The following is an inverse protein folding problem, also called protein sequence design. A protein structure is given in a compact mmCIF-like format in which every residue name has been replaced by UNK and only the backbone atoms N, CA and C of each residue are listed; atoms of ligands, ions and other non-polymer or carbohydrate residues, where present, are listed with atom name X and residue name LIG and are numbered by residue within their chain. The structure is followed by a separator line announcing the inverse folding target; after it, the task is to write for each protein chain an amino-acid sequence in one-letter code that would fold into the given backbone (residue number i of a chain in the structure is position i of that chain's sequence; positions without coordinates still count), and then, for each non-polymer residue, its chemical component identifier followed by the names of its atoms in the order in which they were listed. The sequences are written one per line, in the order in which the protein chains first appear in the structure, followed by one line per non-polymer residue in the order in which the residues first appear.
data_IF_205112008112
#
_entry.id   IF_205112008112
#
_cell.length_a   1.000
_cell.length_b   1.000
_cell.length_c   1.000
_cell.angle_alpha   90.00
_cell.angle_beta   90.00
_cell.angle_gamma   90.00
#
_symmetry.space_group_name_H-M   'P 1'
#
loop_
_entity.id
_entity.type
_entity.pdbx_description
1 polymer ?
#
# COMPACT_ATOMS: atom_id res chain seq x y z
N UNK A 1 -30.50 16.03 18.36
CA UNK A 1 -29.79 17.98 18.04
C UNK A 1 -28.77 18.29 19.28
N UNK A 2 -27.26 18.19 18.91
CA UNK A 2 -26.53 18.79 17.20
C UNK A 2 -25.38 19.18 17.81
N UNK A 3 -24.28 18.61 17.00
CA UNK A 3 -23.05 19.08 17.00
C UNK A 3 -22.15 19.34 18.35
N UNK A 4 -20.73 18.69 18.19
CA UNK A 4 -19.48 19.01 17.50
C UNK A 4 -18.53 20.08 17.32
N UNK A 5 -17.66 19.81 17.31
CA UNK A 5 -16.56 20.94 16.97
C UNK A 5 -15.59 22.10 17.78
N UNK A 6 -14.62 21.98 18.19
CA UNK A 6 -13.02 21.96 17.41
C UNK A 6 -12.40 22.33 18.70
N UNK A 7 -10.80 21.40 18.22
CA UNK A 7 -9.74 22.15 17.89
C UNK A 7 -8.49 20.91 18.69
N UNK A 8 -8.31 20.12 17.36
CA UNK A 8 -7.18 19.67 17.49
C UNK A 8 -5.97 20.26 16.71
N UNK A 9 -5.00 21.47 17.60
CA UNK A 9 -3.91 22.01 17.15
C UNK A 9 -2.85 20.99 16.78
N UNK A 10 -2.55 20.94 15.57
CA UNK A 10 -1.62 19.91 15.08
C UNK A 10 -0.28 21.14 15.01
N UNK A 11 0.71 20.90 16.25
CA UNK A 11 2.23 21.97 15.99
C UNK A 11 2.46 21.30 14.79
N UNK A 12 3.42 22.69 14.23
CA UNK A 12 4.70 22.13 13.24
C UNK A 12 5.38 22.20 13.57
N UNK A 13 6.27 21.35 13.44
CA UNK A 13 8.19 21.31 14.16
C UNK A 13 8.30 20.95 12.96
N UNK A 14 8.98 21.69 12.03
CA UNK A 14 9.84 21.90 10.82
C UNK A 14 11.32 22.22 11.48
N UNK A 15 12.16 21.31 11.63
CA UNK A 15 13.48 21.23 11.96
C UNK A 15 14.12 20.52 10.62
N UNK A 16 14.64 21.60 9.94
CA UNK A 16 16.10 21.02 9.22
C UNK A 16 16.23 20.05 8.48
N UNK A 17 16.18 19.56 7.31
CA UNK A 17 16.73 18.37 6.74
C UNK A 17 18.06 18.49 6.03
N UNK A 18 18.76 19.27 6.62
CA UNK A 18 20.51 19.34 5.97
C UNK A 18 21.28 18.88 7.13
N UNK A 19 21.51 17.77 7.21
CA UNK A 19 22.59 16.73 7.19
C UNK A 19 23.11 15.48 6.42
N UNK A 20 23.38 16.22 5.25
CA UNK A 20 24.17 14.66 4.44
C UNK A 20 25.39 14.09 4.74
N UNK A 21 25.42 12.72 4.13
CA UNK A 21 27.08 12.01 4.12
C UNK A 21 26.15 11.39 3.26
N UNK A 22 27.27 11.09 1.71
CA UNK A 22 27.03 11.17 0.63
C UNK A 22 27.66 10.00 0.43
N UNK A 23 26.96 9.15 0.29
CA UNK A 23 27.65 7.34 -0.39
C UNK A 23 26.91 7.04 -1.12
N UNK A 24 27.17 7.63 -2.53
CA UNK A 24 26.69 7.52 -4.08
C UNK A 24 27.09 5.82 -4.10
N UNK A 25 25.58 4.86 -4.09
CA UNK A 25 25.34 3.66 -4.63
C UNK A 25 24.57 3.63 -5.21
N UNK A 26 24.26 4.38 -6.69
CA UNK A 26 23.20 3.38 -7.91
C UNK A 26 23.33 1.89 -7.80
N UNK A 27 22.84 1.39 -6.93
CA UNK A 27 22.63 0.02 -6.84
C UNK A 27 21.50 -0.38 -7.75
N UNK A 28 21.37 -0.94 -8.80
CA UNK A 28 20.76 -1.51 -10.35
C UNK A 28 19.41 -2.14 -9.77
N UNK A 29 18.40 -1.58 -10.36
CA UNK A 29 16.56 -2.46 -10.45
C UNK A 29 16.93 -3.90 -10.00
N UNK A 30 16.11 -4.03 -8.48
CA UNK A 30 16.18 -5.53 -8.13
C UNK A 30 15.67 -6.21 -10.14
N UNK A 31 16.18 -7.40 -9.51
CA UNK A 31 15.14 -8.70 -10.60
C UNK A 31 14.06 -8.90 -10.21
N UNK A 32 13.39 -8.86 -10.84
CA UNK A 32 11.68 -8.34 -11.03
C UNK A 32 11.41 -10.51 -10.44
N UNK A 33 10.87 -10.60 -9.52
CA UNK A 33 10.47 -11.80 -9.10
C UNK A 33 9.25 -12.59 -9.27
N UNK A 34 8.34 -11.38 -9.15
CA UNK A 34 7.13 -11.91 -9.02
C UNK A 34 6.46 -13.00 -8.60
N UNK A 35 7.00 -12.48 -6.92
CA UNK A 35 6.13 -12.81 -6.27
C UNK A 35 5.31 -11.63 -4.83
N UNK A 36 4.53 -12.32 -4.27
CA UNK A 36 4.07 -11.10 -2.85
C UNK A 36 5.04 -11.23 -1.90
N UNK A 37 5.30 -10.50 -1.67
CA UNK A 37 5.43 -10.21 0.10
C UNK A 37 4.82 -10.08 1.00
N UNK A 38 4.30 -10.78 1.79
CA UNK A 38 3.25 -10.60 2.74
C UNK A 38 3.77 -9.99 3.91
N UNK A 39 3.49 -8.94 4.76
CA UNK A 39 4.23 -8.43 5.95
C UNK A 39 3.62 -7.54 7.01
N UNK A 40 3.63 -8.14 8.26
CA UNK A 40 2.62 -8.21 9.32
C UNK A 40 3.09 -7.43 10.20
N UNK A 41 2.74 -6.36 10.85
CA UNK A 41 3.82 -5.45 11.64
C UNK A 41 2.79 -5.35 12.87
N UNK A 42 3.99 -5.79 14.07
CA UNK A 42 3.37 -5.29 15.33
C UNK A 42 4.35 -4.35 15.76
N UNK A 43 3.54 -3.22 16.26
CA UNK A 43 3.57 -1.82 15.96
C UNK A 43 4.97 -1.50 17.55
N UNK A 44 4.43 -2.54 18.43
CA UNK A 44 5.06 -2.52 19.85
C UNK A 44 6.42 -3.00 19.89
N UNK A 45 6.70 -4.15 18.88
CA UNK A 45 7.77 -5.52 18.77
C UNK A 45 9.39 -4.47 17.63
N UNK A 46 8.37 -3.16 16.99
CA UNK A 46 9.29 -2.60 16.17
C UNK A 46 10.03 -3.75 14.92
N UNK A 47 9.35 -5.17 15.05
CA UNK A 47 10.13 -5.91 14.00
C UNK A 47 9.34 -6.23 13.37
N UNK A 48 8.92 -6.54 11.73
CA UNK A 48 7.79 -7.07 10.89
C UNK A 48 8.39 -8.69 11.04
N UNK A 49 7.27 -9.58 11.05
CA UNK A 49 7.34 -10.62 10.59
C UNK A 49 6.93 -10.77 8.75
N UNK A 50 7.45 -11.34 8.00
CA UNK A 50 7.39 -10.98 6.65
C UNK A 50 7.45 -12.85 5.68
N UNK A 51 6.55 -13.01 4.74
CA UNK A 51 6.77 -14.45 3.85
C UNK A 51 6.67 -13.85 2.58
N UNK A 52 7.15 -14.69 1.79
CA UNK A 52 6.92 -15.13 0.59
C UNK A 52 5.90 -15.56 0.21
N UNK A 53 5.19 -15.60 -0.90
CA UNK A 53 4.30 -16.01 -1.65
C UNK A 53 4.36 -16.11 -3.39
N UNK A 54 4.07 -17.71 -3.88
CA UNK A 54 3.70 -17.19 -5.68
C UNK A 54 2.21 -16.91 -5.22
N UNK A 55 1.53 -16.21 -6.49
CA UNK A 55 0.01 -15.79 -6.69
C UNK A 55 -1.22 -16.93 -5.80
N UNK A 56 -1.25 -17.78 -6.19
CA UNK A 56 -1.92 -19.16 -5.59
C UNK A 56 -1.57 -19.21 -4.82
N UNK A 57 -0.62 -19.49 -3.70
CA UNK A 57 -0.42 -19.53 -2.45
C UNK A 57 -0.45 -18.61 -1.91
N UNK A 58 -0.71 -16.98 -2.26
CA UNK A 58 -1.19 -16.17 -1.47
C UNK A 58 -2.66 -15.90 -1.37
N UNK A 59 -3.77 -16.44 -2.04
CA UNK A 59 -4.88 -16.65 -2.14
C UNK A 59 -5.07 -18.02 -0.83
N UNK A 60 -4.38 -19.21 -0.90
CA UNK A 60 -4.61 -20.18 0.44
C UNK A 60 -4.55 -19.69 1.79
N UNK A 61 -3.15 -18.48 1.59
CA UNK A 61 -2.61 -17.25 3.05
C UNK A 61 -4.10 -17.02 3.02
N UNK A 62 -4.32 -15.83 2.64
CA UNK A 62 -5.55 -15.26 2.57
C UNK A 62 -7.06 -16.04 3.11
N UNK A 63 -7.13 -17.11 2.65
CA UNK A 63 -8.76 -18.19 3.04
C UNK A 63 -8.03 -18.61 4.38
N UNK A 64 -6.42 -19.37 4.76
CA UNK A 64 -6.10 -19.42 6.20
C UNK A 64 -6.17 -17.95 7.46
N UNK A 65 -5.93 -17.00 6.81
CA UNK A 65 -6.04 -15.89 7.58
C UNK A 65 -7.82 -15.34 8.09
N UNK A 66 -8.57 -15.98 6.77
CA UNK A 66 -10.40 -15.12 6.92
C UNK A 66 -10.24 -13.94 6.63
N UNK A 67 -9.58 -13.89 5.64
CA UNK A 67 -9.75 -12.36 4.97
C UNK A 67 -10.75 -11.65 4.43
N UNK A 68 -11.42 -13.06 3.61
CA UNK A 68 -12.59 -12.61 3.07
C UNK A 68 -13.54 -12.65 4.23
N UNK A 69 -13.62 -12.36 5.04
CA UNK A 69 -14.84 -11.65 6.56
C UNK A 69 -13.90 -10.44 7.15
N UNK A 70 -12.85 -9.78 6.14
CA UNK A 70 -12.27 -8.71 6.72
C UNK A 70 -13.46 -7.47 5.62
N UNK A 71 -14.14 -6.98 5.68
CA UNK A 71 -14.87 -5.83 5.01
C UNK A 71 -14.01 -4.57 4.61
N UNK A 72 -13.74 -3.93 3.76
CA UNK A 72 -13.13 -2.95 3.61
C UNK A 72 -14.31 -1.81 3.58
N UNK A 73 -13.70 -0.90 4.70
CA UNK A 73 -14.61 0.50 5.14
C UNK A 73 -13.90 1.57 4.04
N UNK A 74 -12.64 2.24 4.55
CA UNK A 74 -11.62 3.46 3.40
C UNK A 74 -10.62 2.79 2.70
N UNK A 75 -10.42 3.65 1.88
CA UNK A 75 -9.57 3.65 0.63
C UNK A 75 -8.83 4.53 0.56
N UNK A 76 -7.62 4.92 0.24
CA UNK A 76 -6.64 6.26 -0.08
C UNK A 76 -5.24 5.75 -0.74
N UNK A 77 -5.16 6.20 -1.52
CA UNK A 77 -3.81 6.71 -2.44
C UNK A 77 -2.86 7.22 -1.17
N UNK A 78 -1.79 7.09 -1.12
CA UNK A 78 -0.74 7.48 -0.50
C UNK A 78 0.50 7.56 -1.32
N UNK A 79 1.43 8.65 -1.10
CA UNK A 79 2.62 8.68 -2.07
C UNK A 79 3.78 9.62 -0.82
N UNK A 80 4.87 9.39 -0.97
CA UNK A 80 6.30 9.50 -0.73
C UNK A 80 6.80 9.81 -1.78
N UNK A 81 8.41 10.82 -1.82
CA UNK A 81 9.47 10.77 -2.35
C UNK A 81 10.33 9.69 -2.41
N UNK A 82 10.65 9.12 -3.56
CA UNK A 82 11.87 7.45 -3.33
C UNK A 82 13.31 8.70 -2.83
N UNK A 83 13.82 7.82 -2.14
CA UNK A 83 14.80 8.19 -1.70
C UNK A 83 15.55 8.53 -2.68
N UNK A 84 17.17 9.86 -2.55
CA UNK A 84 17.45 9.99 -3.12
C UNK A 84 17.66 11.78 -3.81
N UNK A 85 17.84 12.38 -3.83
CA UNK A 85 18.00 14.31 -4.02
C UNK A 85 17.32 14.28 -5.13
N UNK A 86 18.05 13.03 -6.28
CA UNK A 86 17.53 13.05 -8.15
C UNK A 86 16.15 13.07 -7.80
N UNK A 87 16.06 12.18 -7.36
CA UNK A 87 14.05 11.58 -7.30
C UNK A 87 13.73 13.00 -6.73
N UNK A 88 13.99 13.36 -5.84
CA UNK A 88 13.15 14.71 -5.21
C UNK A 88 13.08 15.74 -6.58
N UNK A 89 14.26 16.04 -6.86
CA UNK A 89 14.07 16.94 -7.80
C UNK A 89 12.85 17.06 -9.01
N UNK A 90 12.89 15.16 -9.46
CA UNK A 90 12.44 14.79 -10.89
C UNK A 90 10.84 14.80 -10.45
N UNK A 91 11.00 14.87 -8.86
CA UNK A 91 9.12 14.40 -8.72
C UNK A 91 8.71 13.17 -8.83
N UNK A 92 9.84 12.29 -8.69
CA UNK A 92 9.97 10.74 -7.97
C UNK A 92 9.15 9.82 -7.03
N UNK A 93 7.68 10.11 -6.91
CA UNK A 93 7.07 9.55 -6.16
C UNK A 93 6.75 8.02 -6.25
N UNK A 94 6.64 7.74 -4.61
CA UNK A 94 6.43 6.48 -4.87
C UNK A 94 4.93 6.15 -4.64
N UNK A 95 3.80 5.14 -5.07
CA UNK A 95 2.42 5.54 -4.57
C UNK A 95 2.10 4.29 -3.89
N UNK A 96 1.17 4.11 -3.02
CA UNK A 96 0.62 3.04 -2.57
C UNK A 96 -1.06 3.41 -2.19
N UNK A 97 -1.64 1.79 -2.13
CA UNK A 97 -3.74 2.49 -1.57
C UNK A 97 -3.26 1.73 -0.08
N UNK A 98 -3.32 2.74 0.31
CA UNK A 98 -3.70 1.75 1.77
C UNK A 98 -5.32 1.92 2.15
N UNK A 99 -5.69 0.93 2.57
CA UNK A 99 -7.05 0.29 2.97
C UNK A 99 -6.83 0.15 3.96
N UNK A 100 -8.17 0.98 4.71
CA UNK A 100 -8.66 0.88 6.52
C UNK A 100 -10.24 -0.23 6.42
N UNK A 101 -10.23 -1.68 7.01
CA UNK A 101 -10.90 -2.46 6.83
C UNK A 101 -11.21 -2.73 8.47
N UNK A 102 -12.43 -3.93 8.86
CA UNK A 102 -13.44 -3.93 9.93
C UNK A 102 -11.69 -4.63 11.06
N UNK A 103 -10.80 -5.18 10.60
CA UNK A 103 -9.75 -4.93 11.70
C UNK A 103 -8.51 -5.06 11.71
N UNK A 104 -8.02 -4.29 10.29
CA UNK A 104 -6.39 -4.03 10.11
C UNK A 104 -6.96 -2.70 9.10
N UNK A 105 -5.29 -2.11 9.31
CA UNK A 105 -4.91 -1.37 8.26
C UNK A 105 -3.72 -1.82 7.30
N UNK A 106 -4.04 -1.87 5.93
CA UNK A 106 -3.83 -2.60 4.66
C UNK A 106 -3.17 -1.70 3.67
N UNK A 107 -1.74 -1.99 3.60
CA UNK A 107 -1.16 -1.16 1.74
C UNK A 107 -0.77 -2.51 0.70
N UNK A 108 -1.17 -2.20 -0.66
CA UNK A 108 -1.04 -2.96 -1.27
C UNK A 108 -0.15 -1.70 -2.22
N UNK A 109 1.30 -2.34 -2.61
CA UNK A 109 2.47 -1.36 -3.51
C UNK A 109 3.48 -2.52 -4.54
N UNK A 110 3.83 -1.86 -4.95
CA UNK A 110 4.47 -2.43 -6.30
C UNK A 110 5.76 -2.02 -6.24
N UNK A 111 6.91 -2.47 -6.20
CA UNK A 111 8.66 -2.24 -6.06
C UNK A 111 9.28 -2.49 -7.25
N UNK A 112 10.56 -2.50 -7.60
CA UNK A 112 11.16 -2.38 -8.44
C UNK A 112 10.71 -4.60 -8.73
N UNK A 113 11.12 -5.19 -7.54
CA UNK A 113 11.53 -6.22 -7.45
C UNK A 113 10.31 -7.11 -7.01
N UNK A 114 9.12 -6.77 -6.68
CA UNK A 114 7.47 -7.49 -6.38
C UNK A 114 6.50 -6.55 -5.98
N UNK A 115 5.68 -7.62 -5.79
CA UNK A 115 4.17 -6.63 -4.86
C UNK A 115 4.18 -6.65 -3.50
N UNK A 116 4.33 -6.09 -2.58
CA UNK A 116 3.92 -6.33 -0.88
C UNK A 116 2.26 -6.06 -0.60
N UNK A 117 2.34 -6.63 -0.03
CA UNK A 117 1.19 -6.37 0.93
C UNK A 117 1.04 -6.73 2.28
N UNK A 118 1.47 -5.54 3.09
CA UNK A 118 1.25 -5.36 4.41
C UNK A 118 0.40 -4.51 5.41
N UNK A 119 0.37 -5.00 6.39
CA UNK A 119 -0.94 -4.95 7.91
C UNK A 119 -0.24 -4.82 8.97
N UNK A 120 -0.91 -3.71 9.77
CA UNK A 120 -0.93 -3.78 11.07
C UNK A 120 -1.91 -2.65 11.87
N UNK A 121 -2.15 -3.13 13.21
CA UNK A 121 -3.37 -2.51 13.74
C UNK A 121 -3.65 -1.67 13.99
N UNK A 122 -2.35 -0.80 13.58
CA UNK A 122 -2.55 0.92 13.61
C UNK A 122 -1.70 1.74 12.27
N UNK A 123 -2.61 2.32 11.81
CA UNK A 123 -2.69 2.99 10.32
C UNK A 123 -1.25 3.49 10.25
N UNK A 124 -0.74 4.31 11.43
CA UNK A 124 0.78 4.84 11.35
C UNK A 124 1.62 3.77 10.84
N UNK A 125 1.60 2.55 11.14
CA UNK A 125 2.76 1.47 11.24
C UNK A 125 2.64 1.39 9.48
N UNK A 126 1.64 1.04 8.83
CA UNK A 126 1.78 0.39 7.62
C UNK A 126 1.80 2.01 6.92
N UNK A 127 1.09 2.77 7.01
CA UNK A 127 1.53 4.15 6.31
C UNK A 127 3.10 4.71 6.69
N UNK A 128 3.97 4.67 7.75
CA UNK A 128 4.78 5.38 7.54
C UNK A 128 6.50 4.48 7.26
N UNK A 129 5.86 3.20 7.57
CA UNK A 129 6.88 1.80 7.33
C UNK A 129 6.90 1.07 6.05
N UNK A 130 7.85 0.67 5.68
CA UNK A 130 8.03 -0.25 4.48
C UNK A 130 8.91 -1.32 5.04
N UNK A 131 8.51 -2.49 5.09
CA UNK A 131 9.41 -4.41 5.23
C UNK A 131 10.35 -3.96 6.67
N UNK A 132 9.81 -2.70 7.24
CA UNK A 132 10.65 -2.49 8.58
C UNK A 132 11.05 -1.10 8.81
N UNK A 133 11.20 -0.47 7.89
CA UNK A 133 11.98 0.82 7.49
C UNK A 133 11.33 1.89 7.41
N UNK A 134 11.33 3.10 7.75
CA UNK A 134 10.72 4.38 7.62
C UNK A 134 10.81 4.67 6.07
N UNK A 135 9.82 4.74 6.15
CA UNK A 135 9.13 5.33 4.04
C UNK A 135 10.33 6.27 3.98
N UNK A 136 9.58 7.56 4.39
CA UNK A 136 10.35 8.78 4.51
C UNK A 136 10.62 9.73 5.30
N UNK A 137 11.25 10.29 5.63
CA UNK A 137 11.86 11.29 7.29
C UNK A 137 10.89 12.82 6.52
N UNK A 138 10.36 12.91 5.89
CA UNK A 138 10.11 14.46 5.13
C UNK A 138 8.63 14.44 4.75
N UNK A 139 7.86 13.34 3.97
CA UNK A 139 7.13 14.28 3.19
C UNK A 139 6.16 12.93 3.18
N UNK A 140 5.65 11.77 3.68
CA UNK A 140 4.28 11.29 3.03
C UNK A 140 2.60 11.67 3.35
N UNK A 141 2.29 11.90 2.04
CA UNK A 141 1.01 12.46 1.79
C UNK A 141 0.04 12.20 1.02
N UNK A 142 -1.50 12.30 1.27
CA UNK A 142 -2.07 11.38 0.20
C UNK A 142 -2.16 12.13 -1.31
N UNK A 143 -2.54 11.32 -1.95
CA UNK A 143 -2.67 11.84 -3.62
C UNK A 143 -3.44 12.72 -4.04
N UNK A 144 -4.24 12.28 -3.26
CA UNK A 144 -5.66 13.14 -3.90
C UNK A 144 -6.94 12.68 -3.75
N UNK A 145 -6.60 11.39 -4.62
CA UNK A 145 -8.26 10.13 -4.30
C UNK A 145 -8.17 9.48 -2.95
N UNK A 146 -9.36 9.79 -2.35
CA UNK A 146 -10.18 8.92 -1.24
C UNK A 146 -11.23 8.57 -1.39
N UNK A 147 -11.47 6.96 -1.15
CA UNK A 147 -12.89 6.82 -0.26
C UNK A 147 -12.77 6.82 1.06
N UNK A 148 -14.02 7.77 1.79
CA UNK A 148 -14.21 7.23 3.39
C UNK A 148 -15.35 6.37 3.57
N UNK A 149 -16.00 5.80 2.11
CA UNK A 149 -16.62 5.04 2.90
C UNK A 149 -17.30 4.43 1.46
N UNK A 150 -17.22 3.12 1.37
CA UNK A 150 -16.82 1.84 0.69
C UNK A 150 -18.22 1.11 1.20
N UNK A 151 -19.17 0.97 0.15
CA UNK A 151 -20.63 0.64 -0.06
C UNK A 151 -20.75 -0.38 -0.28
N UNK A 152 -20.04 -1.65 -1.23
CA UNK A 152 -19.96 -2.67 -1.56
C UNK A 152 -19.66 -3.80 -0.72
N UNK A 153 -19.69 -3.33 0.42
CA UNK A 153 -19.06 -4.60 1.35
C UNK A 153 -18.31 -5.87 1.35
N UNK A 154 -17.19 -5.38 0.30
CA UNK A 154 -15.63 -6.49 -0.18
C UNK A 154 -14.96 -6.34 0.24
N UNK A 155 -14.46 -7.83 0.79
CA UNK A 155 -13.29 -7.85 1.45
C UNK A 155 -11.58 -7.99 0.87
N UNK A 156 -10.85 -7.73 1.95
CA UNK A 156 -9.62 -8.45 2.00
C UNK A 156 -9.43 -9.10 0.79
N UNK A 157 -10.20 -10.07 1.42
CA UNK A 157 -9.72 -11.12 0.48
C UNK A 157 -10.23 -11.20 -1.50
N UNK A 158 -11.24 -10.34 -1.36
CA UNK A 158 -11.29 -10.09 -2.59
C UNK A 158 -10.52 -9.01 -3.53
N UNK A 159 -10.16 -8.18 -2.95
CA UNK A 159 -8.40 -7.56 -3.28
C UNK A 159 -7.60 -8.60 -3.57
N UNK A 160 -7.02 -9.62 -2.64
CA UNK A 160 -6.30 -10.45 -2.79
C UNK A 160 -6.44 -11.25 -4.11
N UNK A 161 -7.65 -11.83 -4.37
CA UNK A 161 -8.49 -12.62 -5.53
C UNK A 161 -8.30 -11.68 -6.60
N UNK A 162 -8.76 -10.66 -6.69
CA UNK A 162 -8.69 -9.65 -8.08
C UNK A 162 -6.63 -10.02 -8.33
N UNK A 163 -6.43 -9.29 -7.56
CA UNK A 163 -4.69 -9.32 -7.56
C UNK A 163 -3.98 -10.25 -8.31
N UNK A 164 -4.41 -12.08 -7.84
CA UNK A 164 -4.67 -12.96 -8.87
C UNK A 164 -4.95 -12.70 -9.90
N UNK A 165 -6.21 -13.12 -10.44
CA UNK A 165 -7.12 -12.87 -11.33
C UNK A 165 -6.25 -12.04 -12.22
N UNK A 166 -5.57 -11.18 -12.07
CA UNK A 166 -5.43 -9.85 -12.90
C UNK A 166 -4.19 -10.21 -13.47
N UNK A 167 -3.51 -11.11 -12.69
CA UNK A 167 -2.09 -11.83 -12.61
C UNK A 167 -0.53 -10.59 -12.36
N UNK A 168 -1.55 -9.27 -11.42
CA UNK A 168 -0.69 -8.37 -10.93
C UNK A 168 1.24 -8.62 -10.89
N UNK A 169 0.93 -9.64 -10.14
CA UNK A 169 2.69 -10.51 -9.57
C UNK A 169 2.98 -10.53 -11.33
N UNK A 170 2.54 -11.20 -12.38
CA UNK A 170 3.09 -10.97 -13.58
C UNK A 170 3.62 -9.72 -14.46
N UNK A 171 2.76 -8.59 -14.14
CA UNK A 171 3.69 -7.60 -14.61
C UNK A 171 4.35 -7.00 -14.20
N UNK A 172 5.47 -6.99 -15.09
CA UNK A 172 7.16 -6.47 -14.41
C UNK A 172 6.97 -5.25 -14.15
N UNK A 173 7.57 -4.52 -13.37
CA UNK A 173 8.31 -3.40 -12.94
C UNK A 173 8.70 -2.52 -14.27
N UNK A 174 7.54 -1.32 -14.85
CA UNK A 174 8.00 -0.75 -15.65
C UNK A 174 8.33 0.85 -15.50
N UNK A 175 9.10 1.70 -15.29
CA UNK A 175 9.33 3.46 -14.97
C UNK A 175 8.10 3.93 -15.34
N UNK A 176 7.49 3.69 -16.82
CA UNK A 176 6.62 4.91 -17.49
C UNK A 176 5.14 4.05 -17.44
N UNK A 177 5.08 2.31 -17.62
CA UNK A 177 3.67 1.61 -18.00
C UNK A 177 3.45 0.58 -16.72
N UNK A 178 3.92 0.31 -15.94
CA UNK A 178 3.33 -0.78 -14.77
C UNK A 178 4.36 -0.23 -13.71
N UNK A 179 4.21 0.84 -12.98
CA UNK A 179 5.28 0.98 -11.88
C UNK A 179 3.94 0.61 -10.81
N UNK A 180 4.62 1.74 -9.32
CA UNK A 180 4.13 1.97 -8.15
C UNK A 180 2.61 2.71 -8.70
N UNK A 181 2.52 3.49 -9.34
CA UNK A 181 1.44 4.66 -9.47
C UNK A 181 0.34 3.92 -10.22
N UNK A 182 0.71 3.05 -10.97
CA UNK A 182 -0.61 2.58 -12.45
C UNK A 182 -0.88 0.89 -11.19
N UNK A 183 -0.06 0.66 -10.01
CA UNK A 183 -0.68 -0.61 -9.37
C UNK A 183 -1.62 0.23 -8.58
N UNK A 184 -1.03 1.19 -7.47
CA UNK A 184 -1.84 1.91 -6.77
C UNK A 184 -3.31 2.30 -7.04
N UNK A 185 -3.21 3.25 -8.22
CA UNK A 185 -4.52 3.05 -9.21
C UNK A 185 -5.24 2.31 -9.27
N UNK A 186 -4.96 1.16 -9.92
CA UNK A 186 -5.49 -0.52 -10.45
C UNK A 186 -6.10 -0.56 -9.04
N UNK A 187 -5.22 -0.85 -7.83
CA UNK A 187 -6.26 -1.52 -6.54
C UNK A 187 -7.07 -0.56 -6.00
N UNK A 188 -6.99 0.60 -6.14
CA UNK A 188 -7.77 2.02 -4.99
C UNK A 188 -9.11 2.23 -5.55
N UNK A 189 -8.88 1.67 -7.49
CA UNK A 189 -10.24 1.89 -8.67
C UNK A 189 -11.00 0.56 -8.42
N UNK A 190 -10.18 -0.56 -8.46
CA UNK A 190 -11.27 -2.01 -7.92
C UNK A 190 -11.91 -1.94 -6.75
N UNK A 191 -11.52 -1.38 -6.16
CA UNK A 191 -12.31 -1.23 -4.42
C UNK A 191 -13.62 -0.10 -4.45
N UNK A 192 -12.92 0.97 -5.41
CA UNK A 192 -14.15 1.72 -5.04
C UNK A 192 -15.02 1.89 -6.57
N UNK A 193 -14.59 0.77 -7.47
CA UNK A 193 -15.35 0.53 -8.81
C UNK A 193 -15.69 2.00 -9.54
N UNK A 194 -14.29 2.03 -9.40
CA UNK A 194 -14.33 3.58 -10.76
C UNK A 194 -13.16 3.20 -11.79
N UNK A 195 -13.62 4.25 -13.02
CA UNK A 195 -13.00 3.97 -14.20
C UNK A 195 -13.35 1.86 -14.68
N UNK A 196 -14.44 1.53 -14.10
CA UNK A 196 -14.95 0.13 -14.59
C UNK A 196 -14.30 -1.17 -14.14
N UNK A 197 -13.53 -1.04 -13.83
CA UNK A 197 -12.41 -1.91 -12.72
C UNK A 197 -13.52 -2.53 -11.18
N UNK A 198 -13.38 -3.83 -11.15
CA UNK A 198 -13.93 -4.37 -10.26
C UNK A 198 -13.44 -5.06 -9.15
N UNK A 199 -13.45 -5.39 -8.22
CA UNK A 199 -13.37 -7.01 -7.41
C UNK A 199 -14.61 -7.73 -7.99
N UNK A 200 -13.73 -8.70 -8.23
CA UNK A 200 -14.98 -9.74 -9.07
C UNK A 200 -15.88 -9.77 -8.57
N UNK A 201 -17.08 -10.48 -9.01
CA UNK A 201 -18.21 -11.32 -8.82
C UNK A 201 -17.80 -12.69 -8.16
N UNK A 202 -17.21 -13.22 -6.71
CA UNK A 202 -16.82 -14.27 -6.33
C UNK A 202 -18.12 -15.48 -6.15
N UNK A 203 -19.00 -14.36 -6.25
CA UNK A 203 -20.75 -14.98 -5.64
C UNK A 203 -21.23 -15.57 -6.92
N UNK A 204 -20.78 -15.74 -7.54
CA UNK A 204 -21.98 -16.53 -9.04
C UNK A 204 -21.18 -17.71 -10.14
N UNK A 205 -20.49 -18.30 -9.21
CA UNK A 205 -20.21 -20.16 -10.16
C UNK A 205 -20.35 -21.08 -9.34
#
# INVERSE_FOLDING_TARGET
FSQANSDFTEIADFQSCTKMSFRSSASGGGKWRGDITFVEYDCKQNTPTWERYSGENFLQHAIALGLYSEHIEKAKIWKYPLKGELSVLIGAWHEFTLVESTKWYWTFEKYMDGLYVQRAKKKACVKNMYVGDKRSDCDIRGEGRESNEITFQESIGDVISWIDKNKEQNKKYHLTQSNCHHFASRVYEAITRTAGMRLVDVHNE
#
